data_IF_948915659801
#
_entry.id   IF_948915659801
#
_cell.length_a   1.000
_cell.length_b   1.000
_cell.length_c   1.000
_cell.angle_alpha   90.00
_cell.angle_beta   90.00
_cell.angle_gamma   90.00
#
_symmetry.space_group_name_H-M   'P 1'
#
loop_
_entity.id
_entity.type
_entity.pdbx_description
1 polymer ?
#
# COMPACT_ATOMS: atom_id res chain seq x y z
N UNK A 1 -11.49 15.15 19.93
CA UNK A 1 -12.98 15.21 19.77
C UNK A 1 -13.02 14.14 18.54
N UNK A 2 -13.46 13.37 17.80
CA UNK A 2 -13.46 12.65 16.73
C UNK A 2 -13.50 13.88 15.50
N UNK A 3 -13.41 14.75 15.40
CA UNK A 3 -13.15 15.62 14.17
C UNK A 3 -11.69 15.62 14.30
N UNK A 4 -10.77 15.98 15.24
CA UNK A 4 -9.61 16.02 15.05
C UNK A 4 -8.82 14.70 14.29
N UNK A 5 -9.16 13.74 14.92
CA UNK A 5 -8.88 12.29 14.96
C UNK A 5 -8.96 11.85 13.71
N UNK A 6 -10.29 12.18 13.75
CA UNK A 6 -10.50 11.88 11.70
C UNK A 6 -9.84 12.71 10.82
N UNK A 7 -9.67 13.69 10.95
CA UNK A 7 -9.26 14.65 10.28
C UNK A 7 -7.76 14.56 10.23
N UNK A 8 -6.93 13.86 11.00
CA UNK A 8 -5.40 13.63 11.20
C UNK A 8 -5.53 12.32 10.28
N UNK A 9 -6.06 11.11 10.72
CA UNK A 9 -6.05 10.05 9.78
C UNK A 9 -6.23 9.96 8.36
N UNK A 10 -7.73 11.46 7.79
CA UNK A 10 -7.83 11.81 6.28
C UNK A 10 -6.84 12.39 5.62
N UNK A 11 -6.00 13.21 6.35
CA UNK A 11 -4.41 13.42 5.74
C UNK A 11 -3.57 13.47 5.71
N UNK A 12 -3.02 11.80 6.23
CA UNK A 12 -2.21 11.06 6.12
C UNK A 12 -2.38 10.04 4.86
N UNK A 13 -3.94 9.67 4.34
CA UNK A 13 -4.48 9.02 3.56
C UNK A 13 -4.27 9.70 2.56
N UNK A 14 -4.76 10.72 1.96
CA UNK A 14 -3.98 11.93 1.01
C UNK A 14 -2.76 12.06 0.69
N UNK A 15 -1.77 12.18 2.26
CA UNK A 15 -0.64 11.82 1.66
C UNK A 15 -0.05 10.63 1.38
N UNK A 16 -0.54 10.06 1.11
CA UNK A 16 -0.31 8.38 0.69
C UNK A 16 -0.84 8.14 -0.54
N UNK A 17 -1.83 8.82 -1.02
CA UNK A 17 -2.25 8.80 -2.37
C UNK A 17 -1.19 9.67 -3.34
N UNK A 18 -0.29 10.22 -3.03
CA UNK A 18 0.40 11.14 -3.78
C UNK A 18 1.51 10.08 -4.19
N UNK A 19 2.07 9.28 -3.24
CA UNK A 19 3.42 8.22 -3.31
C UNK A 19 2.46 7.56 -4.43
N UNK A 20 1.52 6.77 -4.48
CA UNK A 20 0.73 5.90 -4.70
C UNK A 20 0.49 6.31 -6.61
N UNK A 21 0.39 7.45 -7.12
CA UNK A 21 0.15 7.81 -8.07
C UNK A 21 1.80 7.93 -8.61
N UNK A 22 2.40 8.32 -7.86
CA UNK A 22 4.04 8.22 -8.64
C UNK A 22 4.31 7.31 -9.05
N UNK A 23 4.16 6.17 -7.94
CA UNK A 23 4.56 4.86 -7.96
C UNK A 23 3.50 3.94 -9.38
N UNK A 24 2.55 4.32 -9.37
CA UNK A 24 1.79 3.95 -10.38
C UNK A 24 2.20 4.46 -11.98
N UNK A 25 2.66 5.53 -11.63
CA UNK A 25 3.47 5.91 -13.32
C UNK A 25 4.62 5.41 -13.87
N UNK A 26 5.22 4.87 -12.31
CA UNK A 26 6.68 3.63 -13.11
C UNK A 26 7.29 3.73 -11.80
N UNK A 27 7.49 4.91 -10.94
CA UNK A 27 8.42 5.37 -9.46
C UNK A 27 9.15 6.34 -9.97
N UNK A 28 9.67 6.90 -8.62
CA UNK A 28 10.28 8.08 -8.60
C UNK A 28 12.10 7.80 -9.68
N UNK A 29 12.17 8.45 -10.45
CA UNK A 29 13.01 8.06 -11.71
C UNK A 29 13.16 7.04 -12.92
N UNK A 30 12.17 6.69 -13.06
CA UNK A 30 12.13 5.54 -14.01
C UNK A 30 12.18 6.48 -15.28
N UNK A 31 12.71 6.01 -16.23
CA UNK A 31 13.21 6.64 -17.71
C UNK A 31 11.85 6.77 -18.32
N UNK A 32 10.69 5.82 -18.06
CA UNK A 32 9.38 5.48 -18.94
C UNK A 32 8.24 6.51 -17.91
N UNK A 33 8.43 7.06 -17.28
CA UNK A 33 7.89 7.96 -16.07
C UNK A 33 6.71 8.25 -17.17
N UNK A 34 5.13 7.89 -16.59
CA UNK A 34 3.79 7.87 -17.33
C UNK A 34 3.70 7.72 -18.55
N UNK A 35 4.60 6.22 -18.90
CA UNK A 35 4.08 5.75 -20.34
C UNK A 35 2.88 5.39 -20.42
N UNK A 36 1.87 4.93 -21.50
CA UNK A 36 0.75 4.65 -21.45
C UNK A 36 0.31 3.25 -20.97
N UNK A 37 1.79 2.58 -20.85
CA UNK A 37 1.35 1.20 -20.60
C UNK A 37 1.04 0.87 -19.21
N UNK A 38 2.11 1.59 -18.52
CA UNK A 38 1.75 1.80 -17.33
C UNK A 38 0.97 1.95 -16.23
N UNK A 39 0.35 3.49 -16.96
CA UNK A 39 -0.63 4.21 -16.65
C UNK A 39 -2.02 3.28 -16.80
N UNK A 40 -1.46 2.36 -17.64
CA UNK A 40 -3.34 1.49 -18.38
C UNK A 40 -3.53 0.09 -17.68
N UNK A 41 -2.15 0.04 -17.22
CA UNK A 41 -1.81 -1.30 -16.35
C UNK A 41 -2.54 -1.21 -14.91
N UNK A 42 -2.04 0.20 -13.91
CA UNK A 42 -2.59 0.45 -12.90
C UNK A 42 -3.94 1.23 -13.08
N UNK A 43 -4.57 1.39 -14.47
CA UNK A 43 -5.87 2.14 -14.38
C UNK A 43 -6.85 0.70 -14.41
N UNK A 44 -6.52 -0.34 -15.18
CA UNK A 44 -6.95 -1.67 -15.23
C UNK A 44 -7.09 -2.47 -14.10
N UNK A 45 -6.19 -2.25 -13.15
CA UNK A 45 -6.24 -2.85 -12.07
C UNK A 45 -7.52 -2.11 -10.76
N UNK A 46 -6.86 -0.88 -10.77
CA UNK A 46 -7.98 0.03 -10.22
C UNK A 46 -9.71 -0.37 -10.41
N UNK A 47 -9.18 0.01 -11.84
CA UNK A 47 -11.25 -0.62 -12.39
C UNK A 47 -11.51 -1.71 -11.82
N UNK A 48 -10.77 -3.16 -11.96
CA UNK A 48 -11.29 -4.15 -11.19
C UNK A 48 -11.38 -3.83 -9.87
N UNK A 49 -10.78 -3.18 -9.22
CA UNK A 49 -11.24 -3.13 -7.47
C UNK A 49 -12.31 -2.27 -7.52
N UNK A 50 -12.48 -1.29 -8.03
CA UNK A 50 -13.73 -0.83 -8.54
C UNK A 50 -15.13 -0.94 -8.65
N UNK A 51 -15.20 -1.96 -10.07
CA UNK A 51 -15.85 -2.48 -10.22
C UNK A 51 -16.54 -4.15 -9.07
N UNK A 52 -15.39 -4.59 -8.29
CA UNK A 52 -15.61 -5.48 -7.42
C UNK A 52 -16.35 -5.34 -6.11
N UNK A 53 -15.98 -3.81 -5.75
CA UNK A 53 -16.07 -3.00 -4.67
C UNK A 53 -17.71 -2.47 -4.75
N UNK A 54 -18.10 -2.44 -6.01
CA UNK A 54 -19.33 -2.15 -6.12
C UNK A 54 -20.41 -3.17 -6.44
N UNK A 55 -20.09 -4.41 -6.08
CA UNK A 55 -20.88 -5.82 -6.40
C UNK A 55 -21.62 -5.86 -5.16
N UNK A 56 -22.65 -6.24 -5.61
CA UNK A 56 -23.95 -6.65 -4.58
C UNK A 56 -23.74 -7.66 -3.31
N UNK A 57 -22.70 -8.69 -3.58
CA UNK A 57 -22.22 -9.08 -2.86
C UNK A 57 -21.13 -8.98 -1.70
N UNK A 58 -21.63 -9.06 -1.00
CA UNK A 58 -20.27 -8.51 0.42
C UNK A 58 -19.30 -9.15 0.49
N UNK A 59 -18.85 -10.57 0.11
CA UNK A 59 -17.92 -11.25 -0.05
C UNK A 59 -17.05 -10.90 -1.32
N UNK A 60 -17.46 -10.80 -2.42
CA UNK A 60 -16.77 -10.30 -3.55
C UNK A 60 -15.92 -8.65 -3.40
N UNK A 61 -16.59 -7.75 -2.52
CA UNK A 61 -16.18 -6.42 -2.16
C UNK A 61 -15.30 -6.58 -1.03
N UNK A 62 -15.21 -7.71 -0.42
CA UNK A 62 -14.36 -7.87 0.58
C UNK A 62 -13.10 -8.21 -0.06
N UNK A 63 -12.97 -9.11 -0.99
CA UNK A 63 -12.11 -9.81 -1.52
C UNK A 63 -11.12 -8.36 -2.78
N UNK A 64 -12.06 -7.46 -2.77
CA UNK A 64 -11.98 -6.40 -4.50
C UNK A 64 -10.06 -6.25 -4.51
N UNK A 65 -9.49 -6.18 -3.51
CA UNK A 65 -8.01 -5.62 -3.24
C UNK A 65 -7.37 -6.19 -3.41
N UNK A 66 -7.74 -8.01 -3.04
CA UNK A 66 -6.80 -9.24 -3.55
C UNK A 66 -6.71 -9.35 -4.85
N UNK A 67 -8.17 -9.67 -5.08
CA UNK A 67 -8.41 -10.19 -6.62
C UNK A 67 -7.91 -8.70 -7.80
N UNK A 68 -8.09 -7.62 -7.43
CA UNK A 68 -7.76 -6.28 -8.42
C UNK A 68 -6.08 -6.57 -8.71
N UNK A 69 -5.37 -7.23 -7.43
CA UNK A 69 -3.78 -7.06 -7.61
C UNK A 69 -3.47 -7.99 -8.00
N UNK A 70 -4.11 -9.24 -7.94
CA UNK A 70 -4.03 -10.58 -9.16
C UNK A 70 -4.21 -10.60 -10.27
N UNK A 71 -5.25 -10.45 -10.91
CA UNK A 71 -5.58 -9.72 -11.96
C UNK A 71 -4.26 -8.37 -12.76
N UNK A 72 -3.97 -7.74 -11.65
CA UNK A 72 -2.91 -7.07 -12.51
C UNK A 72 -1.78 -7.23 -12.54
N UNK A 73 -1.49 -8.42 -11.66
CA UNK A 73 -0.06 -9.41 -12.01
C UNK A 73 -0.11 -10.15 -13.29
N UNK A 74 -1.16 -10.62 -13.60
CA UNK A 74 -1.55 -11.32 -14.31
C UNK A 74 -1.22 -10.41 -15.70
N UNK A 75 -2.17 -9.25 -15.40
CA UNK A 75 -1.97 -8.04 -16.97
C UNK A 75 -0.35 -7.68 -17.27
N UNK A 76 -0.10 -7.64 -15.90
CA UNK A 76 1.81 -7.20 -15.86
C UNK A 76 2.34 -8.46 -16.88
N UNK A 77 1.95 -9.57 -16.25
CA UNK A 77 2.73 -10.64 -16.83
C UNK A 77 2.64 -10.83 -18.85
N UNK A 78 1.14 -10.66 -18.82
CA UNK A 78 1.19 -10.56 -20.18
C UNK A 78 1.68 -9.74 -21.13
N UNK A 79 2.14 -8.18 -20.77
CA UNK A 79 2.58 -7.33 -20.88
C UNK A 79 4.14 -7.80 -21.45
N UNK A 80 4.62 -8.34 -20.59
CA UNK A 80 6.10 -8.22 -20.86
C UNK A 80 6.81 -7.37 -19.88
N UNK A 81 6.22 -7.04 -18.65
CA UNK A 81 6.69 -5.88 -18.29
C UNK A 81 7.31 -6.70 -16.46
N UNK A 82 6.65 -7.89 -16.59
CA UNK A 82 7.05 -8.17 -15.19
C UNK A 82 8.01 -9.57 -15.22
N UNK A 83 9.21 -9.00 -14.67
CA UNK A 83 10.44 -9.64 -14.69
C UNK A 83 10.00 -10.27 -13.18
N UNK A 84 9.98 -11.67 -13.06
CA UNK A 84 9.82 -12.91 -11.56
C UNK A 84 11.71 -12.97 -11.83
N UNK A 85 12.09 -11.92 -11.10
CA UNK A 85 13.64 -11.86 -10.26
C UNK A 85 13.79 -13.74 -9.71
N UNK A 86 14.32 -14.07 -10.63
CA UNK A 86 14.97 -15.65 -9.95
C UNK A 86 15.23 -15.37 -8.29
N UNK A 87 14.10 -16.04 -7.18
CA UNK A 87 14.40 -16.59 -6.05
C UNK A 87 15.96 -17.19 -6.13
N UNK A 88 16.91 -16.62 -5.58
CA UNK A 88 17.88 -17.03 -5.61
C UNK A 88 18.02 -18.64 -4.86
N UNK A 89 19.38 -19.39 -5.23
CA UNK A 89 19.66 -20.85 -4.94
C UNK A 89 18.73 -21.96 -3.46
N UNK A 90 17.97 -20.82 -2.53
CA UNK A 90 18.33 -21.01 -0.99
C UNK A 90 16.73 -21.36 -0.98
N UNK A 91 16.24 -22.10 -1.15
CA UNK A 91 14.46 -22.82 -1.06
C UNK A 91 14.31 -22.14 0.63
N UNK A 92 14.90 -22.23 1.58
CA UNK A 92 14.64 -21.47 2.43
C UNK A 92 15.73 -20.45 2.91
N UNK A 93 14.96 -19.45 3.21
CA UNK A 93 15.97 -18.01 4.03
C UNK A 93 15.51 -17.34 4.83
N UNK A 94 16.50 -18.03 6.20
CA UNK A 94 16.23 -17.50 7.91
C UNK A 94 16.30 -15.97 7.39
N UNK A 95 15.14 -15.39 8.54
CA UNK A 95 15.33 -13.79 8.64
C UNK A 95 16.70 -13.26 9.41
N UNK A 96 17.25 -12.58 9.01
CA UNK A 96 18.88 -12.43 9.72
C UNK A 96 18.20 -11.33 10.69
N UNK A 97 18.76 -11.69 11.86
CA UNK A 97 18.54 -11.16 13.47
C UNK A 97 19.46 -9.67 13.09
N UNK A 98 18.40 -8.62 13.64
CA UNK A 98 19.34 -6.93 13.29
C UNK A 98 20.25 -7.22 12.21
N UNK A 99 19.72 -7.17 11.16
CA UNK A 99 20.69 -6.42 9.66
C UNK A 99 21.33 -5.52 10.31
N UNK A 100 20.71 -4.08 10.63
CA UNK A 100 20.91 -3.20 11.04
C UNK A 100 21.96 -2.89 12.53
N UNK A 101 22.36 -3.70 13.13
CA UNK A 101 22.57 -3.84 14.50
C UNK A 101 21.87 -3.21 15.93
N UNK A 102 22.50 -2.57 16.69
CA UNK A 102 22.20 -1.77 17.69
C UNK A 102 22.94 -0.20 17.20
N UNK A 103 22.08 0.97 16.68
CA UNK A 103 22.48 1.88 16.48
C UNK A 103 21.28 3.47 16.96
N UNK A 104 22.09 3.90 17.81
CA UNK A 104 20.73 4.99 18.00
C UNK A 104 21.08 6.49 17.19
N UNK A 105 20.65 6.69 16.04
CA UNK A 105 20.58 8.17 15.15
C UNK A 105 19.64 9.20 16.12
N UNK A 106 19.75 10.06 16.27
CA UNK A 106 18.98 11.11 17.08
C UNK A 106 18.42 11.85 15.71
N UNK A 107 18.95 11.71 14.83
CA UNK A 107 18.42 11.97 13.49
C UNK A 107 17.10 11.66 13.11
N UNK A 108 17.29 10.27 13.13
CA UNK A 108 15.81 9.64 12.77
C UNK A 108 14.69 9.53 14.25
N UNK A 109 15.52 9.30 15.42
CA UNK A 109 14.59 8.98 16.55
C UNK A 109 13.18 10.14 16.43
N UNK A 110 13.39 11.44 16.27
CA UNK A 110 12.31 11.98 16.41
C UNK A 110 11.15 12.20 14.91
N UNK A 111 11.74 11.84 13.80
CA UNK A 111 10.75 11.32 12.70
C UNK A 111 9.76 10.34 13.29
N UNK A 112 10.61 9.06 13.88
CA UNK A 112 9.84 7.60 14.07
C UNK A 112 8.94 8.12 15.54
N UNK A 113 9.51 8.63 16.29
CA UNK A 113 8.82 9.03 17.20
C UNK A 113 7.36 9.37 17.16
N UNK A 114 7.30 10.56 16.21
CA UNK A 114 6.04 11.02 15.90
C UNK A 114 5.45 10.10 14.94
N UNK A 115 5.98 9.36 14.19
CA UNK A 115 4.88 8.12 13.20
C UNK A 115 4.48 7.68 14.35
N UNK A 116 5.32 6.74 15.35
CA UNK A 116 4.48 5.83 16.39
C UNK A 116 3.35 7.07 17.08
N UNK A 117 3.52 7.96 17.05
CA UNK A 117 2.27 8.74 18.27
C UNK A 117 0.92 8.32 16.93
N UNK A 118 1.34 8.54 15.78
CA UNK A 118 0.04 9.20 14.87
C UNK A 118 -0.19 7.53 14.78
N UNK A 119 0.48 6.34 14.55
CA UNK A 119 0.20 4.73 14.66
C UNK A 119 -0.46 4.91 16.15
N UNK A 120 -0.71 5.23 17.45
CA UNK A 120 -1.02 4.92 17.98
C UNK A 120 -2.85 6.11 18.21
N UNK A 121 -2.82 7.04 17.40
CA UNK A 121 -4.44 7.50 16.98
C UNK A 121 -4.89 6.79 15.95
N UNK A 122 -4.29 5.82 15.22
CA UNK A 122 -5.40 5.49 14.03
C UNK A 122 -5.74 4.61 14.99
N UNK A 123 -4.57 3.57 15.84
CA UNK A 123 -5.52 2.58 16.44
C UNK A 123 -6.43 2.95 17.10
N UNK A 124 -6.35 4.03 18.13
CA UNK A 124 -7.38 4.33 18.68
C UNK A 124 -8.94 4.96 17.75
N UNK A 125 -8.58 5.41 17.10
CA UNK A 125 -9.52 5.64 15.99
C UNK A 125 -10.40 4.37 15.83
N UNK A 126 -9.58 3.46 14.73
CA UNK A 126 -10.36 2.14 14.95
C UNK A 126 -10.75 1.80 15.58
N UNK A 127 -10.57 1.63 16.67
CA UNK A 127 -10.75 0.55 18.10
C UNK A 127 -12.21 1.62 18.20
N UNK A 128 -12.29 2.73 18.37
CA UNK A 128 -13.59 3.58 18.62
C UNK A 128 -14.56 3.07 17.30
N UNK A 129 -14.29 3.45 16.03
CA UNK A 129 -15.01 3.06 15.42
C UNK A 129 -15.70 1.67 15.23
N UNK A 130 -14.74 0.63 15.52
CA UNK A 130 -15.41 -0.90 15.49
C UNK A 130 -16.20 -0.92 16.94
N UNK A 131 -15.99 -0.61 17.65
CA UNK A 131 -16.49 -0.48 19.18
C UNK A 131 -18.31 0.08 18.82
N UNK A 132 -18.23 1.12 18.06
CA UNK A 132 -19.83 1.33 17.27
C UNK A 132 -20.41 0.79 17.36
N UNK A 133 -19.68 -0.42 16.18
CA UNK A 133 -20.04 -1.24 14.95
C UNK A 133 -20.72 -2.48 16.07
N UNK A 134 -19.92 -2.67 16.85
CA UNK A 134 -20.14 -3.98 17.31
C UNK A 134 -21.26 -3.64 18.90
#
# INVERSE_FOLDING_TARGET
>A
TPIITGSVIALIGISLIKVSVINWCGGEKAEDFASMSNIALGAGTLGVIVLLSCAKNRWLRLSSVVVGIAVGCIAAGLSGQFHLHSLGDTLFRLPTLFPFGFQFNSAIFLPVALVSLVCILEAVGDLTANSLIS
#
